data_IF_226171699670
#
_entry.id   IF_226171699670
#
_cell.length_a   1.000
_cell.length_b   1.000
_cell.length_c   1.000
_cell.angle_alpha   90.00
_cell.angle_beta   90.00
_cell.angle_gamma   90.00
#
_symmetry.space_group_name_H-M   'P 1'
#
loop_
_entity.id
_entity.type
_entity.pdbx_description
1 polymer ?
#
# COMPACT_ATOMS: atom_id res chain seq x y z
N UNK A 1 28.74 14.60 16.40
CA UNK A 1 27.21 14.46 16.23
C UNK A 1 26.78 15.33 15.07
N UNK A 2 26.12 14.64 13.83
CA UNK A 2 25.67 15.98 13.22
C UNK A 2 24.46 16.44 13.55
N UNK A 3 23.79 17.62 13.56
CA UNK A 3 22.00 18.31 14.03
C UNK A 3 21.26 18.23 13.30
N UNK A 4 20.23 17.71 13.54
CA UNK A 4 19.30 16.33 12.93
C UNK A 4 18.68 17.31 11.92
N UNK A 5 18.71 18.66 11.47
CA UNK A 5 18.78 19.84 10.80
C UNK A 5 19.26 19.91 9.41
N UNK A 6 20.28 18.89 9.72
CA UNK A 6 21.26 18.53 8.46
C UNK A 6 20.56 17.28 8.04
N UNK A 7 20.10 16.37 8.68
CA UNK A 7 19.26 15.04 8.07
C UNK A 7 18.20 14.82 7.32
N UNK A 8 17.61 15.53 6.55
CA UNK A 8 17.00 15.77 5.74
C UNK A 8 17.16 16.16 4.54
N UNK A 9 18.03 14.88 4.21
CA UNK A 9 18.61 14.55 2.81
C UNK A 9 18.16 13.07 2.72
N UNK A 10 18.22 12.85 1.42
CA UNK A 10 17.91 11.39 0.83
C UNK A 10 18.07 9.88 1.41
N UNK A 11 19.56 10.77 1.86
CA UNK A 11 20.62 9.50 2.36
C UNK A 11 20.90 9.91 3.75
N UNK A 12 20.07 10.15 4.55
CA UNK A 12 20.83 10.84 5.89
C UNK A 12 22.09 9.41 6.67
N UNK A 13 22.11 8.47 6.51
CA UNK A 13 22.80 7.27 6.86
C UNK A 13 24.34 7.44 6.65
N UNK A 14 24.45 7.71 4.94
CA UNK A 14 25.43 7.85 4.59
C UNK A 14 26.08 8.93 4.85
N UNK A 15 25.42 10.13 4.74
CA UNK A 15 25.70 11.43 4.97
C UNK A 15 26.04 11.38 6.46
N UNK A 16 25.89 10.91 7.73
CA UNK A 16 26.10 10.73 8.72
C UNK A 16 27.56 10.30 9.00
N UNK A 17 27.74 8.96 8.31
CA UNK A 17 28.69 8.00 8.12
C UNK A 17 30.50 8.89 6.96
N UNK A 18 29.86 9.81 6.34
CA UNK A 18 31.02 10.96 5.65
C UNK A 18 31.08 11.94 6.52
N UNK A 19 30.18 12.55 7.11
CA UNK A 19 30.21 13.08 8.09
C UNK A 19 31.73 12.86 9.21
N UNK A 20 31.90 11.89 9.76
CA UNK A 20 32.85 11.27 10.43
C UNK A 20 33.90 10.50 9.81
N UNK A 21 34.25 10.98 8.47
CA UNK A 21 34.93 10.47 7.67
C UNK A 21 35.23 8.98 7.59
N UNK A 22 34.42 8.34 7.76
CA UNK A 22 34.01 6.69 7.38
C UNK A 22 33.15 6.74 6.00
N UNK A 23 33.97 6.83 4.75
CA UNK A 23 33.33 7.17 3.28
C UNK A 23 33.51 5.29 3.34
N UNK A 24 34.27 4.51 3.26
CA UNK A 24 34.02 2.76 2.84
C UNK A 24 33.46 2.08 3.36
N UNK A 25 32.75 2.50 4.84
CA UNK A 25 31.08 2.04 5.67
C UNK A 25 30.54 2.49 4.75
N UNK A 26 30.53 3.72 4.79
CA UNK A 26 29.19 4.60 3.85
C UNK A 26 29.40 4.12 2.75
N UNK A 27 29.70 3.81 1.83
CA UNK A 27 29.45 2.84 0.48
C UNK A 27 28.96 1.64 0.66
N UNK A 28 29.40 1.07 1.60
CA UNK A 28 29.13 -0.36 1.96
C UNK A 28 27.76 -0.63 2.13
N UNK A 29 27.07 0.32 2.91
CA UNK A 29 25.90 0.94 3.84
C UNK A 29 24.62 1.27 2.32
N UNK A 30 25.37 2.87 1.48
CA UNK A 30 24.31 2.23 0.54
C UNK A 30 24.69 1.70 -0.81
N UNK A 31 25.28 0.83 -0.96
CA UNK A 31 25.33 -0.32 -1.67
C UNK A 31 23.77 -1.70 -1.18
N UNK A 32 24.53 -1.75 -0.06
CA UNK A 32 23.15 -2.64 0.79
C UNK A 32 21.78 -2.02 0.46
N UNK A 33 21.82 -0.82 1.01
CA UNK A 33 20.18 -0.31 0.41
C UNK A 33 19.79 0.15 -0.76
N UNK A 34 20.73 0.43 -1.49
CA UNK A 34 20.22 0.13 -3.35
C UNK A 34 19.78 -1.44 -3.39
N UNK A 35 20.37 -2.58 -2.71
CA UNK A 35 20.03 -4.19 -3.11
C UNK A 35 18.32 -3.91 -1.73
N UNK A 36 18.51 -3.47 -0.69
CA UNK A 36 17.03 -3.72 -0.33
C UNK A 36 16.12 -2.51 -0.97
N UNK A 37 16.25 -1.98 -1.10
CA UNK A 37 15.55 -1.07 -1.76
C UNK A 37 14.77 -2.06 -2.93
N UNK A 38 15.97 -2.44 -3.74
CA UNK A 38 15.56 -2.91 -5.24
C UNK A 38 14.61 -4.42 -4.73
N UNK A 39 14.78 -5.22 -3.70
CA UNK A 39 13.92 -6.14 -2.89
C UNK A 39 12.58 -5.77 -2.56
N UNK A 40 12.73 -4.85 -2.40
CA UNK A 40 11.07 -4.19 -1.90
C UNK A 40 10.79 -3.96 -2.95
N UNK A 41 11.12 -2.85 -3.76
CA UNK A 41 10.15 -2.35 -4.90
C UNK A 41 9.89 -3.87 -5.92
N UNK A 42 10.72 -5.30 -5.84
CA UNK A 42 10.05 -5.83 -6.77
C UNK A 42 8.63 -6.82 -5.81
N UNK A 43 9.17 -6.83 -4.60
CA UNK A 43 7.90 -7.77 -3.47
C UNK A 43 6.72 -6.43 -3.86
N UNK A 44 6.49 -5.65 -3.77
CA UNK A 44 5.75 -4.88 -3.26
C UNK A 44 4.69 -4.42 -5.50
N UNK A 45 6.19 -4.29 -6.43
CA UNK A 45 5.44 -4.95 -7.47
C UNK A 45 4.80 -6.42 -7.75
N UNK A 46 5.36 -7.53 -7.48
CA UNK A 46 4.52 -8.81 -7.32
C UNK A 46 3.09 -8.60 -6.92
N UNK A 47 3.28 -8.33 -5.15
CA UNK A 47 2.21 -8.60 -5.01
C UNK A 47 1.02 -7.42 -4.94
N UNK A 48 1.35 -6.19 -5.89
CA UNK A 48 0.15 -5.71 -6.51
C UNK A 48 -0.31 -6.09 -7.60
N UNK A 49 0.41 -6.92 -8.48
CA UNK A 49 -0.03 -7.58 -9.61
C UNK A 49 -0.97 -8.46 -9.26
N UNK A 50 -0.44 -9.25 -8.06
CA UNK A 50 -1.12 -10.32 -7.46
C UNK A 50 -3.15 -9.96 -7.05
N UNK A 51 -2.82 -8.92 -6.72
CA UNK A 51 -4.35 -8.22 -6.05
C UNK A 51 -4.69 -7.73 -7.50
N UNK A 52 -4.40 -7.25 -8.91
CA UNK A 52 -5.10 -6.53 -9.67
C UNK A 52 -5.44 -8.18 -10.80
N UNK A 53 -4.79 -8.87 -10.89
CA UNK A 53 -5.35 -9.85 -11.57
C UNK A 53 -6.01 -10.55 -10.68
N UNK A 54 -6.21 -10.52 -9.39
CA UNK A 54 -7.36 -11.53 -8.91
C UNK A 54 -8.66 -10.57 -8.97
N UNK A 55 -8.69 -9.40 -8.97
CA UNK A 55 -9.64 -8.22 -9.00
C UNK A 55 -10.12 -8.09 -10.66
N UNK A 56 -8.98 -8.51 -11.56
CA UNK A 56 -9.78 -8.25 -12.69
C UNK A 56 -10.32 -9.58 -13.39
N UNK A 57 -10.09 -10.91 -12.30
CA UNK A 57 -10.88 -12.46 -12.23
C UNK A 57 -12.04 -12.23 -11.89
N UNK A 58 -12.57 -11.67 -10.62
CA UNK A 58 -13.20 -11.24 -9.99
C UNK A 58 -14.59 -10.41 -10.66
N UNK A 59 -13.98 -9.61 -11.88
CA UNK A 59 -14.57 -8.94 -12.54
C UNK A 59 -14.77 -7.52 -11.94
N UNK A 60 -13.74 -7.00 -10.98
CA UNK A 60 -13.59 -5.57 -10.54
C UNK A 60 -13.22 -4.35 -11.35
N UNK A 61 -11.92 -5.58 -12.26
CA UNK A 61 -10.71 -4.79 -13.06
C UNK A 61 -11.29 -5.15 -14.55
N UNK A 62 -11.03 -4.70 -15.58
CA UNK A 62 -10.83 -5.24 -16.82
C UNK A 62 -10.31 -6.07 -17.20
N UNK A 63 -11.06 -7.08 -17.76
CA UNK A 63 -10.06 -8.58 -18.46
C UNK A 63 -8.74 -8.96 -18.63
N UNK A 64 -8.29 -7.25 -19.03
CA UNK A 64 -6.82 -7.20 -19.40
C UNK A 64 -6.03 -7.84 -18.25
N UNK A 65 -6.23 -7.32 -17.20
CA UNK A 65 -5.58 -7.51 -15.53
C UNK A 65 -5.47 -9.41 -15.65
N UNK A 66 -6.29 -10.53 -15.93
CA UNK A 66 -6.55 -11.46 -15.93
C UNK A 66 -6.18 -12.55 -16.53
N UNK A 67 -5.64 -11.52 -17.89
CA UNK A 67 -5.12 -12.59 -19.07
C UNK A 67 -3.58 -12.80 -18.30
N UNK A 68 -3.48 -13.97 -19.04
CA UNK A 68 -1.99 -14.76 -18.07
C UNK A 68 -1.20 -15.57 -19.59
N UNK A 69 -0.40 -15.39 -19.75
CA UNK A 69 0.61 -16.25 -20.49
C UNK A 69 0.90 -17.95 -20.23
N UNK A 70 1.23 -18.50 -21.46
CA UNK A 70 1.48 -20.04 -21.37
C UNK A 70 1.63 -20.35 -19.93
N UNK A 71 2.63 -19.60 -19.00
CA UNK A 71 3.10 -20.08 -17.86
C UNK A 71 2.07 -19.43 -17.08
N UNK A 72 0.62 -19.63 -17.21
CA UNK A 72 -0.34 -18.65 -15.82
C UNK A 72 0.45 -17.42 -14.87
N UNK A 73 1.34 -16.60 -16.10
CA UNK A 73 1.96 -15.55 -15.95
C UNK A 73 0.91 -14.17 -16.30
N UNK A 74 0.49 -13.10 -15.29
CA UNK A 74 -0.15 -12.01 -15.54
C UNK A 74 0.75 -11.11 -16.39
N UNK A 75 1.22 -11.08 -17.30
CA UNK A 75 2.37 -10.41 -18.14
C UNK A 75 1.47 -8.80 -18.27
N UNK A 76 0.80 -8.82 -19.06
CA UNK A 76 0.03 -7.47 -18.84
C UNK A 76 -0.42 -6.84 -17.52
N UNK A 77 -0.67 -7.05 -16.51
CA UNK A 77 -0.59 -6.53 -14.93
C UNK A 77 0.43 -5.94 -14.59
N UNK A 78 1.83 -6.79 -15.02
CA UNK A 78 3.23 -6.49 -14.17
C UNK A 78 3.20 -5.49 -15.40
N UNK A 79 3.18 -4.85 -16.70
CA UNK A 79 3.52 -4.06 -17.58
C UNK A 79 3.09 -2.99 -17.01
N UNK A 80 1.08 -3.18 -16.86
CA UNK A 80 0.89 -2.22 -16.68
C UNK A 80 0.87 -1.46 -15.26
N UNK A 81 0.95 -2.15 -14.18
CA UNK A 81 1.79 -1.50 -12.79
C UNK A 81 3.33 -1.36 -12.53
N UNK A 82 3.41 -1.95 -13.45
CA UNK A 82 5.38 -1.11 -13.45
C UNK A 82 5.49 -0.34 -14.33
N UNK A 83 4.61 0.09 -15.29
CA UNK A 83 4.78 1.21 -16.28
C UNK A 83 4.26 2.61 -15.33
N UNK A 84 3.23 2.27 -14.68
CA UNK A 84 2.16 2.88 -13.90
C UNK A 84 2.96 3.45 -12.96
N UNK A 85 3.50 3.43 -12.10
CA UNK A 85 4.47 3.09 -11.28
C UNK A 85 5.39 4.12 -11.52
N UNK A 86 6.28 3.52 -12.38
CA UNK A 86 7.29 4.09 -12.85
C UNK A 86 7.53 5.72 -13.27
N UNK A 87 5.62 6.23 -14.09
CA UNK A 87 5.25 7.04 -14.54
C UNK A 87 4.78 8.23 -13.13
N UNK A 88 4.46 7.40 -11.94
CA UNK A 88 3.80 8.25 -11.55
C UNK A 88 5.02 8.84 -10.58
N UNK A 89 5.99 7.88 -9.85
CA UNK A 89 7.41 8.24 -9.27
C UNK A 89 8.02 9.34 -9.86
N UNK A 90 7.99 9.22 -11.52
CA UNK A 90 8.34 10.33 -12.26
C UNK A 90 8.03 11.94 -11.97
N UNK A 91 6.88 11.95 -11.69
CA UNK A 91 6.02 13.03 -11.73
C UNK A 91 5.79 14.12 -10.11
N UNK A 92 5.36 12.70 -9.00
CA UNK A 92 5.09 13.08 -7.79
C UNK A 92 6.55 13.00 -7.02
N UNK A 93 6.71 13.80 -5.36
CA UNK A 93 7.83 13.74 -4.83
C UNK A 93 7.83 12.73 -3.83
N UNK A 94 8.47 12.19 -3.58
CA UNK A 94 9.00 11.27 -2.65
C UNK A 94 8.27 11.16 -1.32
N UNK A 95 7.83 12.25 -0.70
CA UNK A 95 7.12 13.19 0.38
C UNK A 95 5.79 12.99 0.11
N UNK A 96 5.33 13.08 -0.98
CA UNK A 96 3.88 13.04 -1.11
C UNK A 96 3.99 11.89 -1.60
N UNK A 97 4.23 10.85 -2.43
CA UNK A 97 4.12 9.30 -2.59
C UNK A 97 4.18 8.28 -1.02
N UNK A 98 4.82 8.90 -0.21
CA UNK A 98 5.19 8.22 0.76
C UNK A 98 3.98 8.74 2.10
N UNK A 99 3.61 9.59 1.61
CA UNK A 99 2.43 9.95 2.26
C UNK A 99 0.97 9.57 2.28
N UNK A 100 1.03 9.23 0.39
CA UNK A 100 -0.38 8.72 0.00
C UNK A 100 0.00 7.45 0.47
N UNK A 101 1.20 6.64 0.74
CA UNK A 101 1.36 5.19 0.94
C UNK A 101 0.61 4.98 2.57
N UNK A 102 1.12 5.83 3.36
CA UNK A 102 1.07 5.82 4.62
C UNK A 102 -0.79 5.79 4.65
N UNK A 103 -1.81 7.15 4.53
CA UNK A 103 -2.76 7.00 4.38
C UNK A 103 -3.86 5.88 4.20
N UNK A 104 -2.92 5.23 2.73
CA UNK A 104 -3.53 3.83 2.28
C UNK A 104 -3.24 2.58 3.40
N UNK A 105 -2.08 2.56 3.99
CA UNK A 105 -2.21 1.97 5.26
C UNK A 105 -2.63 1.81 6.32
N UNK A 106 -2.82 3.18 6.71
CA UNK A 106 -3.69 3.47 8.09
C UNK A 106 -4.98 3.09 7.63
N UNK A 107 -6.05 3.45 6.30
CA UNK A 107 -7.33 3.17 5.81
C UNK A 107 -7.64 1.56 6.23
N UNK A 108 -6.43 1.06 5.59
CA UNK A 108 -6.57 -0.43 5.51
C UNK A 108 -6.67 -0.78 6.83
N UNK A 109 -5.78 -0.60 7.96
CA UNK A 109 -5.77 -1.14 9.21
C UNK A 109 -6.67 -0.32 9.74
N UNK A 110 -7.21 0.72 9.65
CA UNK A 110 -9.23 1.22 10.31
C UNK A 110 -9.70 0.01 10.19
N UNK A 111 -10.21 -0.45 8.61
CA UNK A 111 -10.95 -0.85 8.18
C UNK A 111 -10.92 -2.79 8.30
N UNK A 112 -9.44 -3.19 8.74
CA UNK A 112 -9.72 -4.28 8.96
C UNK A 112 -10.13 -4.18 10.43
N UNK A 113 -9.54 -3.65 11.56
CA UNK A 113 -9.93 -2.91 12.97
C UNK A 113 -11.67 -3.22 12.89
N UNK A 114 -12.15 -2.97 11.83
CA UNK A 114 -13.98 -2.80 12.01
C UNK A 114 -14.26 -3.74 11.73
N UNK A 115 -13.80 -4.64 10.88
CA UNK A 115 -14.20 -6.17 10.00
C UNK A 115 -13.83 -6.88 11.35
N UNK A 116 -13.07 -6.44 12.27
CA UNK A 116 -13.02 -7.73 13.70
C UNK A 116 -14.32 -7.36 13.94
N UNK A 117 -14.43 -6.31 14.32
CA UNK A 117 -15.44 -6.04 15.41
C UNK A 117 -16.97 -6.72 14.78
N UNK A 118 -17.21 -6.27 13.26
CA UNK A 118 -17.93 -6.29 12.40
C UNK A 118 -18.70 -7.75 12.69
N UNK A 119 -17.12 -9.00 12.34
CA UNK A 119 -17.56 -10.31 12.13
C UNK A 119 -17.55 -11.30 13.32
N UNK A 120 -16.71 -10.57 14.68
CA UNK A 120 -17.57 -11.43 15.95
C UNK A 120 -18.63 -11.21 16.05
N UNK A 121 -19.72 -9.73 15.70
CA UNK A 121 -21.08 -9.77 16.41
C UNK A 121 -21.67 -10.66 15.30
N UNK A 122 -21.17 -10.57 13.85
CA UNK A 122 -22.41 -11.36 12.91
C UNK A 122 -21.71 -13.05 12.58
N UNK A 123 -20.70 -13.11 13.17
CA UNK A 123 -20.64 -14.69 13.08
C UNK A 123 -19.62 -15.12 13.78
N UNK A 124 -20.42 -15.41 14.74
CA UNK A 124 -19.95 -15.87 16.29
C UNK A 124 -19.31 -17.54 16.64
N UNK A 125 -20.18 -18.46 15.43
CA UNK A 125 -19.76 -19.73 14.95
C UNK A 125 -18.65 -20.00 14.58
N UNK A 126 -17.95 -19.04 13.79
CA UNK A 126 -16.88 -19.28 13.42
C UNK A 126 -15.63 -20.40 14.26
N UNK A 127 -14.79 -21.59 13.55
CA UNK A 127 -13.33 -21.65 14.49
C UNK A 127 -12.99 -20.48 13.90
N UNK A 128 -12.17 -20.63 15.11
CA UNK A 128 -10.74 -19.04 15.24
C UNK A 128 -9.64 -19.84 15.57
N UNK A 129 -8.59 -20.29 14.92
CA UNK A 129 -7.22 -20.15 15.53
C UNK A 129 -6.58 -19.47 16.21
N UNK A 130 -7.15 -18.49 15.92
CA UNK A 130 -6.08 -17.11 17.15
C UNK A 130 -7.59 -15.96 17.59
N UNK A 131 -7.69 -15.87 18.81
CA UNK A 131 -8.59 -15.28 19.57
C UNK A 131 -7.90 -14.02 20.47
N UNK A 132 -8.13 -12.86 19.49
CA UNK A 132 -7.21 -11.31 19.86
C UNK A 132 -8.29 -11.36 21.47
N UNK A 133 -7.31 -11.28 22.34
CA UNK A 133 -7.53 -10.69 23.34
C UNK A 133 -8.32 -9.31 24.03
N UNK A 134 -8.99 -8.58 24.75
CA UNK A 134 -9.52 -7.63 24.97
C UNK A 134 -10.50 -7.15 24.01
N UNK A 135 -11.29 -7.48 22.94
CA UNK A 135 -12.34 -7.42 21.97
C UNK A 135 -13.53 -7.15 23.30
N UNK A 136 -14.26 -5.99 22.85
CA UNK A 136 -13.97 -4.98 21.65
C UNK A 136 -12.71 -3.83 21.77
N UNK A 137 -11.99 -3.89 23.39
CA UNK A 137 -11.80 -2.48 23.51
C UNK A 137 -10.49 -2.42 22.49
N UNK A 138 -9.33 -3.32 22.12
CA UNK A 138 -8.48 -3.29 21.13
C UNK A 138 -8.86 -2.67 19.82
N UNK A 139 -9.61 -3.64 19.20
CA UNK A 139 -9.84 -2.76 17.85
C UNK A 139 -10.22 -1.39 17.45
N UNK A 140 -11.26 -1.32 18.80
CA UNK A 140 -11.63 0.52 18.91
C UNK A 140 -10.33 1.59 18.65
N UNK A 141 -9.91 0.72 19.79
CA UNK A 141 -8.28 1.75 20.19
C UNK A 141 -7.32 1.62 18.74
N UNK A 142 -7.07 0.76 18.57
CA UNK A 142 -6.31 0.91 17.07
C UNK A 142 -7.19 1.34 16.17
N UNK A 143 -8.26 1.35 16.03
CA UNK A 143 -9.20 1.98 14.28
C UNK A 143 -8.86 4.20 15.30
N UNK A 144 -9.24 4.35 16.35
CA UNK A 144 -8.76 5.50 16.99
C UNK A 144 -7.71 6.10 16.48
N UNK A 145 -6.78 4.78 17.19
CA UNK A 145 -5.62 5.56 16.65
C UNK A 145 -4.84 6.24 15.10
N UNK A 146 -5.34 4.79 13.91
CA UNK A 146 -5.35 5.08 12.83
C UNK A 146 -5.77 6.21 12.56
N UNK A 147 -7.11 6.63 12.84
CA UNK A 147 -7.59 7.93 12.26
C UNK A 147 -7.11 8.99 12.95
N UNK A 148 -6.43 9.02 14.23
CA UNK A 148 -5.80 10.32 15.03
C UNK A 148 -4.48 10.06 13.84
N UNK A 149 -3.71 9.28 13.56
CA UNK A 149 -2.88 9.43 12.29
C UNK A 149 -3.05 10.20 11.46
N UNK A 150 -4.45 9.53 10.95
CA UNK A 150 -4.61 9.85 9.77
C UNK A 150 -5.02 11.34 9.52
N UNK A 151 -5.43 12.19 10.58
CA UNK A 151 -5.76 13.62 10.82
C UNK A 151 -4.46 14.49 11.05
N UNK A 152 -3.32 13.53 11.08
CA UNK A 152 -2.09 14.54 11.02
C UNK A 152 -1.33 14.46 10.12
N UNK A 153 -2.22 14.11 9.00
CA UNK A 153 -1.25 14.05 7.52
C UNK A 153 -1.58 15.72 7.08
N UNK A 154 -0.96 15.76 6.09
CA UNK A 154 -0.59 17.05 5.11
C UNK A 154 -2.09 17.12 4.53
N UNK A 155 -2.77 18.24 4.32
CA UNK A 155 -4.25 18.90 3.53
C UNK A 155 -3.79 17.98 2.24
N UNK A 156 -2.69 18.44 1.28
CA UNK A 156 -2.27 18.10 0.05
C UNK A 156 -2.44 16.27 0.27
N UNK A 157 -2.01 15.49 1.22
CA UNK A 157 -2.11 14.35 1.06
C UNK A 157 -3.63 14.21 1.17
N UNK A 158 -4.49 14.42 1.58
CA UNK A 158 -6.04 14.28 1.71
C UNK A 158 -6.52 14.56 0.31
N UNK A 159 -6.16 15.52 -0.64
CA UNK A 159 -6.26 16.40 -2.04
C UNK A 159 -6.56 14.96 -2.69
N UNK A 160 -4.81 14.09 -2.50
CA UNK A 160 -4.57 12.95 -3.51
C UNK A 160 -5.17 11.77 -3.52
N UNK A 161 -5.44 11.27 -2.01
CA UNK A 161 -6.15 10.55 -1.52
C UNK A 161 -7.57 10.50 -2.17
N UNK A 162 -8.38 11.67 -1.86
CA UNK A 162 -9.44 11.97 -2.35
C UNK A 162 -9.70 11.35 -4.06
N UNK A 163 -8.99 12.32 -5.05
CA UNK A 163 -9.02 11.95 -5.76
C UNK A 163 -8.71 10.22 -6.31
N UNK A 164 -7.59 9.73 -5.85
CA UNK A 164 -7.62 8.44 -6.05
C UNK A 164 -8.74 7.98 -5.62
N UNK A 165 -9.66 8.12 -4.38
CA UNK A 165 -10.92 7.26 -4.26
C UNK A 165 -12.28 7.79 -4.95
N UNK A 166 -12.08 8.76 -5.58
CA UNK A 166 -12.96 8.93 -6.52
C UNK A 166 -12.71 8.25 -7.72
N UNK A 167 -11.49 8.22 -8.48
CA UNK A 167 -11.70 7.17 -9.39
C UNK A 167 -11.76 5.88 -9.53
N UNK A 168 -11.44 5.45 -8.22
CA UNK A 168 -11.65 4.18 -7.64
C UNK A 168 -13.28 3.88 -7.79
N UNK A 169 -13.41 4.79 -7.37
CA UNK A 169 -15.32 4.70 -7.12
C UNK A 169 -16.39 4.95 -8.21
N UNK A 170 -15.58 5.67 -9.15
CA UNK A 170 -16.06 5.86 -10.52
C UNK A 170 -15.82 4.93 -11.23
N UNK A 171 -14.79 4.04 -11.63
CA UNK A 171 -14.38 2.75 -12.02
C UNK A 171 -15.29 1.79 -11.52
N UNK A 172 -15.53 1.41 -9.82
CA UNK A 172 -16.65 0.67 -9.87
C UNK A 172 -17.85 0.90 -10.11
N UNK A 173 -18.54 2.05 -10.49
CA UNK A 173 -19.82 2.28 -10.87
C UNK A 173 -19.65 2.05 -12.18
N UNK A 174 -19.30 2.55 -13.11
CA UNK A 174 -19.07 2.40 -14.25
C UNK A 174 -18.57 0.80 -15.02
N UNK A 175 -17.86 -0.25 -14.40
CA UNK A 175 -17.40 -0.90 -14.96
C UNK A 175 -17.84 -2.11 -14.08
N UNK A 176 -17.27 -2.45 -12.58
CA UNK A 176 -17.12 -3.49 -11.72
C UNK A 176 -18.84 -3.62 -11.30
N UNK A 177 -19.84 -2.88 -11.03
CA UNK A 177 -21.08 -3.01 -11.32
C UNK A 177 -21.63 -3.90 -12.35
N UNK A 178 -21.37 -3.74 -13.51
CA UNK A 178 -22.08 -4.15 -14.58
C UNK A 178 -21.50 -6.04 -15.08
N UNK A 179 -20.51 -6.06 -14.34
CA UNK A 179 -19.27 -7.55 -14.99
C UNK A 179 -18.60 -7.83 -13.18
N UNK A 180 -19.48 -7.57 -12.55
CA UNK A 180 -18.73 -8.62 -11.38
C UNK A 180 -19.43 -9.99 -10.67
N UNK A 181 -18.85 -10.42 -11.01
CA UNK A 181 -18.82 -12.56 -11.13
C UNK A 181 -19.90 -12.97 -9.48
N UNK A 182 -19.00 -12.25 -8.66
CA UNK A 182 -19.68 -11.97 -7.39
C UNK A 182 -21.50 -11.63 -7.00
N UNK A 183 -21.76 -10.70 -7.92
CA UNK A 183 -23.18 -10.10 -7.95
C UNK A 183 -23.95 -11.23 -9.09
N UNK A 184 -23.74 -11.92 -9.75
CA UNK A 184 -24.12 -13.02 -10.23
C UNK A 184 -24.24 -14.15 -9.41
N UNK A 185 -23.61 -14.47 -8.21
CA UNK A 185 -23.30 -15.53 -7.52
C UNK A 185 -24.43 -15.31 -5.99
N UNK A 186 -24.91 -14.23 -6.16
CA UNK A 186 -26.10 -13.84 -4.71
C UNK A 186 -27.24 -14.11 -5.23
#
# INVERSE_FOLDING_TARGET
MVHYTKLNVTEAMSYVLQSVHQNSVAGIISVGAVIGLMAVIFANNYAATRIAYAMGRDGLLPKVFSKTNKSDTPVASIWMIGGMTAVISGFIDLKDLSNLANIGALLTFAMVSLSVLILRKTHQQLERGFRVPFVPVLPIISMGCCLFLMLNLPGRTWLYFGVWLLIGVVMYAAYSNKHSELAKSS
#
